data_IF_435702175922
#
_entry.id   IF_435702175922
#
_cell.length_a   1.000
_cell.length_b   1.000
_cell.length_c   1.000
_cell.angle_alpha   90.00
_cell.angle_beta   90.00
_cell.angle_gamma   90.00
#
_symmetry.space_group_name_H-M   'P 1'
#
loop_
_entity.id
_entity.type
_entity.pdbx_description
1 polymer ?
#
# COMPACT_ATOMS: atom_id res chain seq x y z
N UNK A 1 1.46 18.25 16.12
CA UNK A 1 0.84 19.52 17.10
C UNK A 1 -0.05 18.62 17.76
N UNK A 2 -0.75 17.74 17.54
CA UNK A 2 -1.48 16.71 18.85
C UNK A 2 -0.44 16.29 19.44
N UNK A 3 0.32 15.31 18.79
CA UNK A 3 1.67 14.70 19.84
C UNK A 3 2.05 15.22 20.86
N UNK A 4 2.47 16.57 21.03
CA UNK A 4 3.17 17.37 21.69
C UNK A 4 1.97 17.83 22.84
N UNK A 5 0.40 18.29 22.74
CA UNK A 5 -0.16 18.23 23.72
C UNK A 5 -0.31 17.08 24.74
N UNK A 6 -0.41 16.06 24.04
CA UNK A 6 -0.40 14.45 25.18
C UNK A 6 0.32 13.69 24.65
N UNK A 7 1.55 13.19 25.14
CA UNK A 7 2.61 12.38 24.69
C UNK A 7 2.43 11.44 25.26
N UNK A 8 1.66 11.08 26.36
CA UNK A 8 1.57 9.91 27.27
C UNK A 8 0.67 8.87 27.11
N UNK A 9 -0.37 10.23 26.76
CA UNK A 9 -2.12 9.51 25.90
C UNK A 9 -1.48 8.79 24.65
N UNK A 10 -0.83 9.39 23.49
CA UNK A 10 -0.22 8.71 22.23
C UNK A 10 0.31 7.37 22.66
N UNK A 11 1.14 7.14 23.78
CA UNK A 11 1.87 6.22 23.77
C UNK A 11 1.44 5.15 24.34
N UNK A 12 0.27 5.42 25.31
CA UNK A 12 -0.72 4.68 25.88
C UNK A 12 -1.53 4.01 25.03
N UNK A 13 -2.15 5.04 24.09
CA UNK A 13 -3.21 4.01 22.83
C UNK A 13 -2.38 3.33 21.81
N UNK A 14 -1.24 4.00 21.67
CA UNK A 14 -0.49 3.07 20.55
C UNK A 14 0.32 1.88 20.59
N UNK A 15 0.52 1.89 22.21
CA UNK A 15 1.15 0.76 22.86
C UNK A 15 3.06 1.29 22.58
N UNK A 16 3.58 2.26 22.20
CA UNK A 16 4.77 2.51 21.53
C UNK A 16 5.35 3.24 22.60
N UNK A 17 6.82 3.51 22.43
CA UNK A 17 7.46 3.89 23.70
C UNK A 17 7.57 5.73 23.14
N UNK A 18 8.51 6.66 23.93
CA UNK A 18 8.12 7.81 23.45
C UNK A 18 9.20 8.46 22.22
N UNK A 19 10.90 7.15 21.79
CA UNK A 19 11.43 6.96 21.12
C UNK A 19 10.64 7.02 19.84
N UNK A 20 9.98 5.99 19.47
CA UNK A 20 9.52 5.42 18.24
C UNK A 20 8.21 6.54 17.93
N UNK A 21 7.62 6.71 18.89
CA UNK A 21 6.36 7.99 18.93
C UNK A 21 7.08 9.32 17.86
N UNK A 22 8.26 9.70 18.43
CA UNK A 22 9.15 11.11 18.15
C UNK A 22 10.02 10.89 16.51
N UNK A 23 10.02 9.47 16.94
CA UNK A 23 10.63 9.16 15.09
C UNK A 23 9.35 8.61 14.28
N UNK A 24 7.90 8.32 14.77
CA UNK A 24 7.05 8.39 13.77
C UNK A 24 6.88 10.07 13.10
N UNK A 25 6.77 10.96 14.26
CA UNK A 25 6.30 12.33 13.96
C UNK A 25 7.42 12.47 13.14
N UNK A 26 8.90 12.79 13.25
CA UNK A 26 9.57 13.08 12.38
C UNK A 26 9.45 12.27 11.08
N UNK A 27 9.18 11.20 10.85
CA UNK A 27 8.68 10.42 9.80
C UNK A 27 7.20 11.45 8.50
N UNK A 28 6.50 11.51 9.18
CA UNK A 28 4.99 12.40 8.77
C UNK A 28 5.46 13.85 7.79
N UNK A 29 6.48 14.31 8.55
CA UNK A 29 7.23 15.52 8.32
C UNK A 29 8.22 15.73 7.02
N UNK A 30 8.80 14.67 7.15
CA UNK A 30 10.03 14.35 6.37
C UNK A 30 9.98 13.41 5.15
N UNK A 31 9.01 12.79 5.39
CA UNK A 31 9.07 11.25 4.26
C UNK A 31 7.96 11.63 2.93
N UNK A 32 7.41 12.79 3.16
CA UNK A 32 6.46 13.32 1.95
C UNK A 32 7.44 13.70 1.01
N UNK A 33 8.38 14.62 1.01
CA UNK A 33 9.35 15.19 0.39
C UNK A 33 10.20 14.10 -0.60
N UNK A 34 10.65 12.92 -0.27
CA UNK A 34 10.88 11.85 -0.96
C UNK A 34 10.10 11.34 -1.46
N UNK A 35 8.64 11.14 -1.66
CA UNK A 35 7.46 10.78 -2.61
C UNK A 35 7.36 11.91 -3.59
N UNK A 36 7.25 13.05 -3.33
CA UNK A 36 7.37 13.98 -4.24
C UNK A 36 8.41 14.27 -4.97
N UNK A 37 9.58 13.78 -4.76
CA UNK A 37 10.71 13.80 -5.28
C UNK A 37 10.98 12.81 -6.04
N UNK A 38 10.30 11.60 -5.67
CA UNK A 38 10.16 10.29 -6.63
C UNK A 38 9.89 10.23 -8.06
N UNK A 39 8.05 10.90 -7.36
CA UNK A 39 7.13 11.29 -8.25
C UNK A 39 7.31 12.57 -9.43
N UNK A 40 8.52 13.16 -9.25
CA UNK A 40 8.86 14.29 -10.13
C UNK A 40 9.50 13.23 -11.05
N UNK A 41 10.62 12.86 -10.56
CA UNK A 41 11.24 12.14 -11.50
C UNK A 41 10.84 10.83 -12.18
N UNK A 42 10.14 10.33 -11.96
CA UNK A 42 8.91 9.54 -12.65
C UNK A 42 8.24 10.25 -13.62
N UNK A 43 7.69 11.49 -13.68
CA UNK A 43 7.01 12.19 -14.72
C UNK A 43 8.31 12.69 -15.68
N UNK A 44 9.55 13.04 -15.22
CA UNK A 44 10.30 13.85 -16.35
C UNK A 44 11.09 12.57 -16.83
N UNK A 45 10.38 11.26 -16.68
CA UNK A 45 11.64 10.32 -17.32
C UNK A 45 12.56 9.90 -16.74
N UNK A 46 13.45 10.63 -15.45
CA UNK A 46 14.70 10.13 -14.91
C UNK A 46 14.64 9.34 -13.93
N UNK A 47 14.31 7.90 -14.52
CA UNK A 47 14.49 6.79 -13.67
C UNK A 47 15.81 6.68 -12.79
N UNK A 48 16.56 6.65 -13.56
CA UNK A 48 18.38 6.52 -13.39
C UNK A 48 18.14 7.19 -11.62
N UNK A 49 17.96 8.35 -11.75
CA UNK A 49 18.12 9.43 -10.14
C UNK A 49 17.59 9.00 -9.45
N UNK A 50 15.96 8.69 -9.82
CA UNK A 50 15.02 7.62 -9.10
C UNK A 50 15.21 6.31 -8.13
N UNK A 51 15.81 5.52 -9.02
CA UNK A 51 16.28 4.03 -8.30
C UNK A 51 17.64 4.31 -7.69
N UNK A 52 18.88 4.98 -8.49
CA UNK A 52 19.80 5.39 -7.41
C UNK A 52 19.47 5.51 -6.11
N UNK A 53 18.44 6.69 -6.27
CA UNK A 53 18.56 7.15 -4.81
C UNK A 53 17.82 6.07 -3.38
N UNK A 54 16.92 5.78 -4.44
CA UNK A 54 15.88 4.25 -3.80
C UNK A 54 16.81 3.16 -3.22
N UNK A 55 17.31 2.47 -4.15
CA UNK A 55 18.52 1.55 -3.78
C UNK A 55 19.53 1.84 -2.97
N UNK A 56 20.33 3.11 -2.86
CA UNK A 56 21.58 3.07 -2.04
C UNK A 56 20.80 3.58 -0.95
N UNK A 57 19.63 4.19 -0.76
CA UNK A 57 19.25 4.60 0.96
C UNK A 57 18.53 3.29 1.62
N UNK A 58 18.17 2.12 0.61
CA UNK A 58 17.84 0.78 1.24
C UNK A 58 18.79 0.37 1.86
N UNK A 59 19.34 0.17 1.27
CA UNK A 59 21.26 -0.77 1.06
C UNK A 59 22.06 -0.15 2.30
N UNK A 60 22.24 1.12 2.53
CA UNK A 60 22.83 1.72 3.33
C UNK A 60 21.69 1.87 4.75
N UNK A 61 20.52 2.14 4.60
CA UNK A 61 19.60 1.47 5.58
C UNK A 61 19.52 0.15 6.39
N UNK A 62 19.83 -0.76 5.27
CA UNK A 62 19.50 -1.95 5.94
C UNK A 62 21.19 -2.14 6.32
N UNK A 63 21.97 -2.01 6.21
CA UNK A 63 23.41 -2.11 6.33
C UNK A 63 24.01 -1.77 7.79
N UNK A 64 23.28 -0.27 7.90
CA UNK A 64 23.21 0.25 9.40
C UNK A 64 22.66 -0.07 10.17
N UNK A 65 21.22 -0.93 9.90
CA UNK A 65 20.28 -1.64 10.90
C UNK A 65 21.07 -2.81 11.36
N UNK A 66 21.67 -3.50 10.48
CA UNK A 66 22.11 -4.75 10.85
C UNK A 66 23.70 -4.66 12.23
N UNK A 67 24.24 -3.62 11.68
CA UNK A 67 25.73 -3.01 12.81
C UNK A 67 24.65 -2.70 13.75
N UNK A 68 23.68 -1.40 13.86
CA UNK A 68 22.91 -1.24 14.97
C UNK A 68 23.03 -2.68 15.93
N UNK A 69 22.25 -3.83 15.19
CA UNK A 69 21.65 -4.51 15.89
C UNK A 69 22.75 -5.47 16.57
N UNK A 70 24.28 -6.10 15.52
CA UNK A 70 25.34 -6.64 16.41
C UNK A 70 25.71 -5.98 17.57
N UNK A 71 25.77 -4.81 17.43
CA UNK A 71 26.31 -3.76 18.62
C UNK A 71 25.66 -3.80 19.89
N UNK A 72 24.71 -3.18 19.48
CA UNK A 72 23.81 -3.59 20.73
C UNK A 72 23.60 -5.04 21.08
N UNK A 73 23.54 -5.82 20.69
CA UNK A 73 23.25 -7.34 21.59
C UNK A 73 24.73 -7.33 21.97
N UNK A 74 25.58 -7.25 21.24
CA UNK A 74 26.97 -7.58 22.10
C UNK A 74 27.06 -6.85 23.23
N UNK A 75 26.44 -5.59 23.34
CA UNK A 75 26.24 -4.99 24.71
C UNK A 75 25.42 -5.50 25.82
N UNK A 76 24.57 -6.24 25.42
CA UNK A 76 23.70 -7.08 26.40
C UNK A 76 22.46 -5.69 26.34
N UNK A 77 22.35 -4.71 25.50
CA UNK A 77 21.01 -3.79 25.80
C UNK A 77 19.55 -4.33 25.10
N UNK A 78 18.87 -4.15 26.02
CA UNK A 78 17.13 -4.86 25.84
C UNK A 78 16.56 -4.07 24.53
N UNK A 79 17.25 -2.68 24.16
CA UNK A 79 16.53 -1.74 23.51
C UNK A 79 17.43 -2.16 21.57
N UNK A 80 17.44 -3.54 21.62
CA UNK A 80 17.33 -3.83 20.27
C UNK A 80 16.85 -3.57 19.08
N UNK A 81 15.53 -3.96 19.45
CA UNK A 81 14.51 -4.18 18.78
C UNK A 81 14.24 -2.06 18.13
N UNK A 82 14.30 -1.35 19.49
CA UNK A 82 14.32 0.16 19.25
C UNK A 82 15.57 0.80 18.07
N UNK A 83 16.76 0.16 18.31
CA UNK A 83 17.68 0.67 17.89
C UNK A 83 18.12 0.39 16.25
N UNK A 84 17.56 -1.03 15.89
CA UNK A 84 16.96 -0.94 14.88
C UNK A 84 16.11 -0.69 14.16
N UNK A 85 14.92 0.23 14.33
CA UNK A 85 14.13 0.70 14.27
C UNK A 85 14.65 2.46 13.48
N UNK A 86 15.42 2.96 14.81
CA UNK A 86 15.91 4.03 14.82
C UNK A 86 17.19 3.97 13.37
N UNK A 87 17.79 3.44 13.28
CA UNK A 87 18.82 2.77 12.16
C UNK A 87 18.36 2.78 10.59
N UNK A 88 17.07 2.09 10.80
CA UNK A 88 16.64 1.94 9.58
C UNK A 88 16.07 3.30 8.74
N UNK A 89 15.11 3.64 9.68
CA UNK A 89 14.26 5.21 9.54
C UNK A 89 15.25 6.08 9.63
N UNK A 90 15.87 6.49 10.56
CA UNK A 90 16.90 7.07 10.67
C UNK A 90 17.47 8.10 9.29
N UNK A 91 18.02 6.84 8.70
CA UNK A 91 18.40 6.94 7.20
C UNK A 91 18.09 7.29 5.99
N UNK A 92 16.46 6.84 6.05
CA UNK A 92 15.17 7.38 5.33
C UNK A 92 15.27 8.44 5.36
N UNK A 93 14.96 9.12 6.79
CA UNK A 93 14.29 10.42 7.06
C UNK A 93 15.55 11.47 7.18
N UNK A 94 16.66 11.35 6.97
CA UNK A 94 18.06 11.74 6.84
C UNK A 94 18.26 12.45 4.83
N UNK A 95 18.19 10.89 3.89
CA UNK A 95 17.65 10.79 3.24
C UNK A 95 16.37 12.36 2.21
N UNK A 96 15.26 11.85 3.18
CA UNK A 96 14.38 12.84 2.56
C UNK A 96 14.45 14.46 3.33
N UNK A 97 14.76 14.73 4.16
CA UNK A 97 15.77 15.94 4.87
C UNK A 97 16.08 17.16 3.90
N UNK A 98 17.42 15.46 3.27
CA UNK A 98 18.19 16.56 2.32
C UNK A 98 17.14 16.84 1.16
N UNK A 99 16.43 16.43 0.35
CA UNK A 99 15.44 16.42 -0.74
C UNK A 99 14.39 17.47 -0.10
N UNK A 100 14.21 17.02 1.02
CA UNK A 100 13.21 18.52 1.39
C UNK A 100 13.71 19.69 1.30
N UNK A 101 14.94 19.93 1.70
CA UNK A 101 15.83 21.25 1.68
C UNK A 101 16.38 21.37 0.82
N UNK A 102 16.45 20.65 -0.40
CA UNK A 102 16.64 20.82 -1.75
C UNK A 102 15.53 21.22 -2.87
N UNK A 103 14.34 20.55 -2.23
CA UNK A 103 13.04 20.96 -2.92
C UNK A 103 12.58 22.31 -2.66
N UNK A 104 12.91 22.62 -1.02
CA UNK A 104 12.30 24.58 -1.09
C UNK A 104 13.57 25.19 -0.90
N UNK A 105 14.60 25.08 -1.17
CA UNK A 105 15.82 25.57 -2.18
C UNK A 105 15.14 26.01 -3.46
N UNK A 106 14.80 25.20 -4.10
CA UNK A 106 14.68 25.46 -4.98
C UNK A 106 13.18 26.41 -5.55
N UNK A 107 12.19 25.91 -4.79
CA UNK A 107 10.92 26.28 -5.26
C UNK A 107 10.86 28.12 -4.87
N UNK A 108 11.38 28.33 -4.10
CA UNK A 108 11.87 29.79 -3.38
C UNK A 108 10.34 30.46 -2.48
N UNK A 109 9.46 29.30 -2.89
CA UNK A 109 8.40 29.70 -1.87
C UNK A 109 7.90 28.95 -1.19
N UNK A 110 7.85 29.05 0.29
CA UNK A 110 6.92 28.29 1.31
C UNK A 110 5.76 27.73 2.10
N UNK A 111 4.76 28.95 1.18
CA UNK A 111 4.06 28.50 1.12
C UNK A 111 2.79 29.64 -0.09
N UNK A 112 1.49 28.78 -0.22
CA UNK A 112 1.00 29.30 -1.40
C UNK A 112 -0.49 28.91 -1.28
N UNK A 113 -1.52 29.64 -0.71
CA UNK A 113 -2.73 29.50 -0.28
C UNK A 113 -3.51 28.61 -1.65
N UNK A 114 -3.39 29.04 -2.91
CA UNK A 114 -4.07 28.54 -3.97
C UNK A 114 -4.14 27.27 -3.95
N UNK A 115 -2.14 27.06 -4.34
CA UNK A 115 -1.97 25.63 -3.83
C UNK A 115 -2.39 24.36 -3.28
N UNK A 116 -1.95 25.12 -1.74
CA UNK A 116 -2.56 24.13 -0.63
C UNK A 116 -4.27 23.80 -0.72
N UNK A 117 -4.88 24.96 -1.03
CA UNK A 117 -6.03 25.16 -1.62
C UNK A 117 -6.66 23.93 -1.92
N UNK A 118 -6.01 24.06 -3.37
CA UNK A 118 -6.22 22.48 -4.56
C UNK A 118 -5.94 21.35 -4.53
N UNK A 119 -4.64 21.27 -3.73
CA UNK A 119 -3.82 20.00 -3.33
C UNK A 119 -5.14 19.47 -2.22
N UNK A 120 -5.49 19.84 -1.38
CA UNK A 120 -6.11 19.64 -0.14
C UNK A 120 -7.93 19.17 -0.64
N UNK A 121 -8.40 19.88 -1.50
CA UNK A 121 -9.65 19.23 -2.11
C UNK A 121 -9.61 18.37 -2.89
N UNK A 122 -7.99 18.18 -3.74
CA UNK A 122 -8.02 16.92 -4.52
C UNK A 122 -7.60 15.45 -3.20
N UNK A 123 -6.56 15.50 -2.67
CA UNK A 123 -6.29 14.68 -1.81
C UNK A 123 -6.84 14.14 -0.30
N UNK A 124 -8.18 14.93 0.40
CA UNK A 124 -8.86 15.08 1.05
C UNK A 124 -9.82 13.49 0.66
N UNK A 125 -10.38 13.58 -0.44
CA UNK A 125 -11.15 12.13 -0.86
C UNK A 125 -10.43 11.30 -1.05
N UNK A 126 -8.88 11.62 -1.02
CA UNK A 126 -8.01 10.29 -1.43
C UNK A 126 -7.52 9.20 -0.23
N UNK A 127 -7.29 10.26 0.62
CA UNK A 127 -7.33 9.87 1.96
C UNK A 127 -8.31 9.26 2.52
N UNK A 128 -10.01 9.35 2.39
CA UNK A 128 -10.65 8.77 3.20
C UNK A 128 -10.98 7.22 1.74
N UNK A 129 -10.75 7.52 0.55
CA UNK A 129 -10.62 6.26 0.01
C UNK A 129 -9.08 5.30 0.58
N UNK A 130 -8.13 5.90 0.63
CA UNK A 130 -7.27 5.06 1.45
C UNK A 130 -7.96 4.42 2.61
N UNK A 131 -8.39 4.68 3.07
CA UNK A 131 -9.01 4.26 4.69
C UNK A 131 -10.13 3.11 4.05
N UNK A 132 -11.33 3.68 3.34
CA UNK A 132 -11.85 2.98 2.94
C UNK A 132 -11.22 1.00 1.82
N UNK A 133 -10.06 1.36 1.87
CA UNK A 133 -9.46 0.67 0.75
C UNK A 133 -9.16 -0.55 2.18
N UNK A 134 -8.20 0.17 3.53
CA UNK A 134 -7.21 -0.55 4.11
C UNK A 134 -8.68 -1.08 5.06
N UNK A 135 -9.62 -0.84 5.16
CA UNK A 135 -11.01 -1.16 5.94
C UNK A 135 -11.01 -2.83 5.35
N UNK A 136 -11.22 -2.98 3.39
CA UNK A 136 -11.66 -3.61 2.92
C UNK A 136 -10.62 -4.75 3.17
N UNK A 137 -9.05 -4.53 2.96
CA UNK A 137 -8.16 -5.29 3.21
C UNK A 137 -8.37 -6.50 4.38
N UNK A 138 -8.21 -5.45 5.53
CA UNK A 138 -8.39 -5.79 7.04
C UNK A 138 -9.57 -6.43 7.41
N UNK A 139 -10.67 -5.85 7.33
CA UNK A 139 -11.67 -6.63 7.61
C UNK A 139 -12.31 -7.83 8.06
N UNK A 140 -12.06 -8.55 7.10
CA UNK A 140 -11.66 -9.98 7.10
C UNK A 140 -10.89 -10.86 7.97
N UNK A 141 -9.76 -10.53 7.91
CA UNK A 141 -8.93 -10.80 9.76
C UNK A 141 -9.09 -10.56 10.67
N UNK A 142 -9.75 -9.53 10.96
CA UNK A 142 -10.50 -8.49 12.27
C UNK A 142 -11.92 -9.77 12.34
N UNK A 143 -12.43 -9.71 11.17
CA UNK A 143 -14.26 -10.79 11.58
C UNK A 143 -13.52 -11.91 11.83
N UNK A 144 -13.02 -12.66 11.18
CA UNK A 144 -12.24 -13.73 11.55
C UNK A 144 -11.92 -13.90 12.87
N UNK A 145 -11.56 -13.33 13.45
CA UNK A 145 -10.85 -13.35 14.77
C UNK A 145 -12.26 -12.86 15.70
N UNK A 146 -13.12 -12.17 15.52
CA UNK A 146 -14.32 -12.56 16.30
C UNK A 146 -15.53 -13.42 16.01
N UNK A 147 -15.62 -14.03 15.13
CA UNK A 147 -16.65 -15.04 15.13
C UNK A 147 -15.70 -16.14 14.84
N UNK A 148 -14.80 -16.70 14.45
CA UNK A 148 -13.77 -18.26 14.28
C UNK A 148 -13.27 -18.22 15.54
N UNK A 149 -12.13 -17.63 15.09
CA UNK A 149 -11.09 -17.80 16.33
C UNK A 149 -9.35 -17.33 15.66
N UNK A 150 -8.49 -16.97 16.48
CA UNK A 150 -7.22 -16.48 16.25
C UNK A 150 -6.32 -17.54 15.16
N UNK A 151 -6.02 -18.93 15.26
CA UNK A 151 -5.80 -19.58 15.02
C UNK A 151 -5.77 -19.16 13.00
N UNK A 152 -7.70 -19.73 12.67
CA UNK A 152 -8.07 -19.12 11.64
C UNK A 152 -7.28 -17.60 11.49
N UNK A 153 -7.27 -16.71 11.91
CA UNK A 153 -6.57 -15.60 11.60
C UNK A 153 -5.00 -15.69 10.90
N UNK A 154 -4.55 -16.41 11.83
CA UNK A 154 -3.09 -16.92 11.16
C UNK A 154 -2.91 -17.75 10.00
N UNK A 155 -4.14 -18.27 9.77
CA UNK A 155 -4.15 -18.94 8.50
C UNK A 155 -4.44 -18.09 7.46
N UNK A 156 -5.35 -17.52 7.35
CA UNK A 156 -5.55 -16.52 6.61
C UNK A 156 -4.53 -15.50 6.26
N UNK A 157 -4.60 -15.01 7.53
CA UNK A 157 -3.04 -13.62 7.68
C UNK A 157 -1.85 -14.47 7.01
N UNK A 158 -1.39 -15.41 6.68
CA UNK A 158 -0.03 -16.10 6.16
C UNK A 158 -0.63 -16.47 4.66
N UNK A 159 -1.55 -16.82 4.07
CA UNK A 159 -2.14 -16.81 2.60
C UNK A 159 -2.26 -15.57 2.04
N UNK A 160 -3.00 -14.63 2.50
CA UNK A 160 -2.91 -13.16 2.41
C UNK A 160 -1.87 -12.60 1.79
N UNK A 161 -0.74 -12.84 3.01
CA UNK A 161 0.67 -11.88 2.52
C UNK A 161 1.35 -12.82 1.62
N UNK A 162 1.72 -14.21 1.35
CA UNK A 162 1.72 -14.69 0.21
C UNK A 162 1.39 -13.98 -0.90
N UNK A 163 -0.11 -14.11 -1.49
CA UNK A 163 -0.79 -13.06 -2.21
C UNK A 163 -0.11 -11.40 -2.33
N UNK A 164 -0.04 -10.76 -1.07
CA UNK A 164 0.47 -9.52 -0.74
C UNK A 164 1.78 -9.05 -2.07
N UNK A 165 2.83 -10.33 -2.11
CA UNK A 165 3.77 -10.01 -2.96
C UNK A 165 3.42 -9.26 -4.67
N UNK A 166 1.96 -9.85 -4.80
CA UNK A 166 1.83 -9.98 -6.25
C UNK A 166 1.47 -8.32 -6.19
N UNK A 167 0.98 -7.94 -5.10
CA UNK A 167 1.15 -6.26 -5.50
C UNK A 167 1.89 -5.13 -5.34
N UNK A 168 3.37 -5.59 -4.67
CA UNK A 168 4.53 -5.35 -5.14
C UNK A 168 4.77 -4.84 -6.92
N UNK A 169 4.37 -5.74 -7.31
CA UNK A 169 4.66 -6.36 -8.87
C UNK A 169 3.54 -5.65 -9.35
N UNK A 170 2.81 -4.68 -9.09
CA UNK A 170 1.85 -4.16 -9.45
C UNK A 170 2.00 -3.01 -8.78
N UNK A 171 2.23 -2.16 -7.98
CA UNK A 171 2.84 -1.26 -7.75
C UNK A 171 3.95 -0.48 -8.57
N UNK A 172 5.19 -1.34 -9.20
CA UNK A 172 5.72 -1.08 -9.74
C UNK A 172 5.46 -1.07 -11.81
N UNK A 173 4.64 -1.92 -12.11
CA UNK A 173 4.01 -1.71 -13.58
C UNK A 173 2.89 -0.05 -13.41
N UNK A 174 2.21 -0.01 -12.27
CA UNK A 174 1.53 1.19 -12.09
C UNK A 174 1.90 2.22 -12.07
N UNK A 175 3.21 2.15 -11.30
CA UNK A 175 4.04 3.73 -11.24
C UNK A 175 4.91 3.65 -12.61
N UNK A 176 4.97 3.05 -13.56
CA UNK A 176 5.31 3.74 -14.98
C UNK A 176 4.17 3.63 -15.93
N UNK A 177 3.04 3.24 -15.80
CA UNK A 177 1.78 3.44 -16.68
C UNK A 177 1.34 4.70 -16.11
N UNK A 178 1.53 5.17 -15.22
CA UNK A 178 0.60 6.38 -14.72
C UNK A 178 1.37 7.82 -16.05
N UNK A 179 2.21 8.25 -15.64
CA UNK A 179 3.08 8.70 -16.62
C UNK A 179 2.59 9.15 -17.95
N UNK A 180 2.69 7.36 -18.53
CA UNK A 180 2.12 7.13 -20.00
C UNK A 180 0.80 7.97 -20.17
N UNK A 181 0.39 6.97 -19.01
CA UNK A 181 -1.30 7.22 -19.07
C UNK A 181 -1.64 8.85 -19.42
N UNK A 182 -1.50 9.71 -18.64
CA UNK A 182 -1.19 10.79 -18.21
C UNK A 182 -0.89 11.82 -19.78
N UNK A 183 0.67 11.39 -20.35
CA UNK A 183 0.64 12.18 -21.83
C UNK A 183 -0.27 11.50 -23.02
N UNK A 184 -1.04 10.43 -23.00
CA UNK A 184 -1.75 9.93 -24.42
C UNK A 184 -3.07 9.86 -23.95
N UNK A 185 -3.82 9.94 -22.81
CA UNK A 185 -5.16 10.31 -22.62
C UNK A 185 -5.94 11.23 -23.60
N UNK A 186 -5.42 12.29 -23.66
CA UNK A 186 -6.49 13.34 -24.79
C UNK A 186 -6.17 12.84 -26.11
N UNK A 187 -5.00 12.41 -27.05
CA UNK A 187 -5.08 11.88 -27.89
C UNK A 187 -5.69 10.52 -28.68
N UNK A 188 -6.42 10.90 -29.63
CA UNK A 188 -7.17 9.76 -30.01
C UNK A 188 -6.65 8.35 -30.46
N UNK A 189 -5.18 8.74 -31.41
CA UNK A 189 -4.09 7.66 -31.48
C UNK A 189 -3.49 7.31 -29.81
N UNK A 190 -3.46 7.68 -29.25
CA UNK A 190 -3.03 7.73 -27.50
C UNK A 190 -3.85 6.63 -27.13
N UNK A 191 -5.49 6.91 -27.12
CA UNK A 191 -6.33 6.20 -26.36
C UNK A 191 -6.29 4.69 -26.57
N UNK A 192 -5.78 4.22 -28.65
CA UNK A 192 -5.55 3.05 -28.76
C UNK A 192 -4.08 2.18 -27.85
N UNK A 193 -3.20 2.84 -27.80
CA UNK A 193 -2.17 2.61 -27.08
C UNK A 193 -2.11 2.71 -25.73
N UNK A 194 -2.72 3.53 -24.93
CA UNK A 194 -3.13 2.76 -23.76
C UNK A 194 -4.23 1.82 -23.43
N UNK A 195 -5.23 1.52 -24.89
CA UNK A 195 -5.42 0.40 -24.30
C UNK A 195 -4.64 -0.71 -24.67
N UNK A 196 -3.95 -0.62 -25.52
CA UNK A 196 -3.07 -2.04 -25.86
C UNK A 196 -2.10 -2.52 -24.62
N UNK A 197 -1.53 -1.13 -24.07
CA UNK A 197 -0.19 -1.25 -23.21
C UNK A 197 -1.31 -1.50 -21.98
N UNK A 198 -2.69 -0.81 -21.67
CA UNK A 198 -3.34 -2.03 -20.55
C UNK A 198 -3.54 -3.47 -20.33
N UNK A 199 -3.90 -3.41 -21.85
CA UNK A 199 -4.23 -4.87 -21.69
C UNK A 199 -2.87 -6.16 -21.36
N UNK A 200 -1.84 -5.54 -22.03
CA UNK A 200 -0.75 -6.55 -21.96
C UNK A 200 -0.09 -6.59 -20.73
N UNK A 201 -0.21 -5.19 -19.94
CA UNK A 201 0.36 -5.17 -18.64
C UNK A 201 -0.63 -6.22 -17.47
N UNK A 202 -1.87 -6.02 -18.39
CA UNK A 202 -3.17 -6.88 -17.39
C UNK A 202 -2.75 -8.64 -17.56
N UNK A 203 -2.79 -8.83 -18.55
CA UNK A 203 -2.17 -9.89 -19.15
C UNK A 203 -1.02 -10.43 -18.12
N UNK A 204 0.25 -9.89 -18.51
CA UNK A 204 1.21 -9.89 -17.64
C UNK A 204 0.87 -9.80 -16.07
N UNK A 205 0.23 -9.27 -15.40
CA UNK A 205 0.06 -9.13 -14.17
C UNK A 205 -0.68 -10.24 -13.39
N UNK A 206 -1.55 -10.79 -14.77
CA UNK A 206 -2.83 -12.01 -14.55
C UNK A 206 -1.67 -13.21 -14.24
N UNK A 207 -0.93 -13.32 -15.15
CA UNK A 207 0.58 -14.52 -15.32
C UNK A 207 1.22 -14.67 -13.70
N UNK A 208 1.51 -13.27 -13.62
CA UNK A 208 1.91 -13.17 -11.87
C UNK A 208 1.16 -14.01 -10.96
N UNK A 209 -0.19 -13.76 -10.99
CA UNK A 209 -0.85 -13.61 -9.90
C UNK A 209 -1.68 -15.53 -10.14
N UNK A 210 -1.62 -15.95 -10.82
CA UNK A 210 -1.69 -17.64 -11.70
C UNK A 210 -0.27 -18.20 -10.65
N UNK A 211 1.07 -17.50 -11.30
CA UNK A 211 2.18 -18.46 -10.96
C UNK A 211 2.54 -18.36 -9.20
N UNK A 212 1.61 -16.83 -8.49
CA UNK A 212 2.10 -16.99 -7.23
C UNK A 212 0.80 -18.08 -6.66
N UNK A 213 -0.55 -18.11 -6.95
CA UNK A 213 -1.37 -19.27 -6.60
C UNK A 213 -1.14 -20.33 -7.44
N UNK A 214 -0.05 -20.92 -7.91
CA UNK A 214 0.31 -22.25 -8.22
C UNK A 214 2.02 -22.27 -7.30
N UNK A 215 2.41 -21.66 -7.13
CA UNK A 215 3.73 -21.78 -6.27
C UNK A 215 3.17 -21.81 -4.42
N UNK A 216 1.66 -21.09 -4.18
CA UNK A 216 1.37 -21.06 -2.93
C UNK A 216 1.58 -22.76 -1.93
N UNK A 217 1.24 -23.76 -2.29
CA UNK A 217 1.88 -25.18 -2.17
C UNK A 217 3.18 -25.23 -1.40
N UNK A 218 4.12 -24.40 -2.37
CA UNK A 218 5.16 -24.86 -1.83
C UNK A 218 6.07 -23.71 -0.86
N UNK A 219 5.91 -22.79 -1.16
CA UNK A 219 5.73 -21.34 -0.21
C UNK A 219 5.61 -22.11 1.09
N UNK A 220 4.10 -22.25 1.05
CA UNK A 220 3.46 -22.46 2.53
C UNK A 220 4.07 -24.01 3.55
N UNK A 221 4.22 -25.12 2.34
CA UNK A 221 5.34 -25.77 2.63
C UNK A 221 6.82 -25.35 4.20
N UNK A 222 7.57 -24.69 2.86
CA UNK A 222 8.38 -24.11 3.35
C UNK A 222 8.19 -23.13 4.68
N UNK A 223 7.66 -22.44 4.46
CA UNK A 223 7.23 -21.66 5.83
C UNK A 223 6.42 -21.40 6.85
N UNK A 224 5.23 -22.29 7.01
CA UNK A 224 4.19 -23.02 7.50
C UNK A 224 4.05 -24.05 7.89
N UNK A 225 3.12 -24.77 9.17
CA UNK A 225 2.95 -25.82 9.31
C UNK A 225 1.44 -26.78 8.35
N UNK A 226 1.66 -27.75 8.75
CA UNK A 226 0.66 -28.72 7.85
C UNK A 226 -0.88 -28.61 8.38
N UNK A 227 -1.18 -27.70 8.97
CA UNK A 227 -2.64 -27.10 9.33
C UNK A 227 -2.95 -26.30 8.48
N UNK A 228 -1.76 -25.48 7.74
CA UNK A 228 -1.92 -24.07 6.57
C UNK A 228 -2.35 -24.64 5.09
N UNK A 229 -2.17 -25.81 5.20
CA UNK A 229 -2.31 -26.93 3.93
C UNK A 229 -3.99 -26.89 3.33
N UNK A 230 -4.49 -26.78 4.14
CA UNK A 230 -6.20 -26.93 3.98
C UNK A 230 -6.73 -25.91 4.03
N UNK A 231 -6.16 -24.52 3.92
CA UNK A 231 -5.94 -23.33 3.43
C UNK A 231 -6.30 -23.02 1.78
N UNK A 232 -5.06 -23.82 1.53
CA UNK A 232 -4.43 -23.11 0.20
C UNK A 232 -5.31 -23.21 -0.78
N UNK A 233 -6.63 -24.08 -1.00
CA UNK A 233 -7.52 -23.34 -1.68
C UNK A 233 -8.08 -21.95 -1.51
N UNK A 234 -8.01 -21.64 -0.73
CA UNK A 234 -8.89 -19.99 -0.79
C UNK A 234 -7.70 -18.77 -1.85
N UNK A 235 -6.41 -19.60 -1.83
CA UNK A 235 -5.52 -18.99 -2.42
C UNK A 235 -6.51 -17.94 -3.81
N UNK A 236 -6.84 -18.94 -4.58
CA UNK A 236 -7.48 -18.72 -6.16
C UNK A 236 -8.30 -17.24 -6.10
N UNK A 237 -8.80 -17.32 -5.00
CA UNK A 237 -10.03 -16.22 -4.47
C UNK A 237 -9.41 -15.03 -4.23
N UNK A 238 -8.61 -15.37 -3.20
CA UNK A 238 -7.54 -13.85 -2.73
C UNK A 238 -6.50 -13.28 -4.14
N UNK A 239 -6.07 -14.44 -4.79
CA UNK A 239 -5.33 -13.81 -5.85
C UNK A 239 -6.34 -12.79 -6.95
N UNK A 240 -7.61 -13.45 -7.06
CA UNK A 240 -8.31 -12.74 -7.94
C UNK A 240 -8.93 -11.54 -7.53
N UNK A 241 -9.01 -11.44 -6.60
CA UNK A 241 -9.26 -10.12 -5.26
C UNK A 241 -8.22 -9.11 -5.70
N UNK A 242 -7.05 -9.42 -5.84
CA UNK A 242 -5.70 -8.67 -5.83
C UNK A 242 -5.71 -8.02 -7.24
N UNK A 243 -6.18 -8.99 -8.14
CA UNK A 243 -6.43 -8.73 -9.32
C UNK A 243 -7.18 -7.66 -9.84
N UNK A 244 -8.42 -7.77 -9.41
CA UNK A 244 -9.45 -7.23 -9.84
C UNK A 244 -9.63 -5.93 -9.23
N UNK A 245 -8.85 -5.15 -7.62
CA UNK A 245 -7.87 -4.22 -7.42
C UNK A 245 -7.25 -3.62 -8.19
N UNK A 246 -6.28 -4.24 -8.77
CA UNK A 246 -5.28 -3.82 -10.00
C UNK A 246 -6.07 -2.67 -11.41
N UNK A 247 -7.03 -4.25 -11.73
CA UNK A 247 -7.85 -3.26 -12.64
C UNK A 247 -8.83 -2.39 -11.98
N UNK A 248 -9.26 -1.90 -10.59
CA UNK A 248 -9.71 -0.38 -10.52
C UNK A 248 -8.77 0.19 -10.13
N UNK A 249 -7.61 0.40 -9.93
CA UNK A 249 -6.84 1.22 -10.11
C UNK A 249 -6.65 1.36 -11.66
N UNK A 250 -6.67 1.14 -12.62
CA UNK A 250 -5.93 1.40 -13.90
C UNK A 250 -7.31 2.61 -14.31
N UNK A 251 -8.84 2.33 -13.71
CA UNK A 251 -9.82 3.19 -13.75
C UNK A 251 -9.28 4.65 -12.83
N UNK A 252 -9.40 4.08 -11.53
CA UNK A 252 -8.93 5.79 -10.94
C UNK A 252 -7.81 6.14 -11.45
N UNK A 253 -6.83 5.73 -12.04
CA UNK A 253 -6.22 6.73 -12.42
C UNK A 253 -6.46 7.70 -13.87
N UNK A 254 -7.27 7.02 -14.75
CA UNK A 254 -8.13 7.66 -15.63
C UNK A 254 -9.35 8.93 -14.62
N UNK A 255 -10.01 8.39 -13.51
CA UNK A 255 -10.98 9.58 -12.90
C UNK A 255 -9.91 10.45 -12.35
N UNK A 256 -8.97 10.29 -11.61
CA UNK A 256 -8.03 10.71 -10.96
C UNK A 256 -7.23 12.51 -12.02
N UNK A 257 -6.68 11.65 -13.37
CA UNK A 257 -6.77 12.55 -13.98
C UNK A 257 -8.07 13.96 -14.78
N UNK A 258 -8.60 13.12 -14.95
CA UNK A 258 -10.59 14.76 -14.58
C UNK A 258 -10.65 14.97 -13.65
N UNK A 259 -9.57 14.70 -12.17
CA UNK A 259 -9.59 15.12 -10.90
C UNK A 259 -11.25 14.70 -9.98
N UNK A 260 -11.83 13.76 -10.47
CA UNK A 260 -13.13 13.25 -9.40
C UNK A 260 -12.85 12.20 -8.45
N UNK A 261 -11.90 12.50 -8.37
CA UNK A 261 -11.16 11.89 -6.61
C UNK A 261 -12.57 11.67 -5.52
N UNK A 262 -13.82 12.18 -5.53
CA UNK A 262 -14.70 12.27 -5.37
C UNK A 262 -15.57 10.79 -5.41
N UNK A 263 -15.55 10.45 -6.67
CA UNK A 263 -15.87 9.32 -7.40
C UNK A 263 -15.42 8.09 -7.00
N UNK A 264 -14.33 8.15 -7.01
CA UNK A 264 -13.18 7.03 -6.29
C UNK A 264 -13.61 6.74 -5.23
N UNK A 265 -13.60 7.04 -4.48
CA UNK A 265 -13.97 7.65 -2.96
C UNK A 265 -15.17 6.98 -2.76
N UNK A 266 -16.36 7.36 -3.44
CA UNK A 266 -17.63 6.83 -3.68
C UNK A 266 -17.75 5.68 -3.71
N UNK A 267 -17.17 4.90 -4.80
CA UNK A 267 -16.83 3.54 -5.27
C UNK A 267 -16.33 2.64 -3.53
N UNK A 268 -15.18 3.48 -3.56
CA UNK A 268 -14.41 2.06 -2.16
C UNK A 268 -15.49 2.63 -1.17
N UNK A 269 -15.60 3.27 -1.20
CA UNK A 269 -17.09 3.04 0.46
C UNK A 269 -17.94 2.05 -0.14
N UNK A 270 -18.45 2.21 -1.14
CA UNK A 270 -19.85 1.03 -1.42
C UNK A 270 -19.11 -0.14 -1.29
N UNK A 271 -17.57 -0.31 -2.05
CA UNK A 271 -17.21 -1.56 -1.75
C UNK A 271 -16.51 -1.74 -0.30
N UNK A 272 -16.48 -1.50 0.77
CA UNK A 272 -15.60 -1.14 1.29
C UNK A 272 -17.25 -2.13 2.64
N UNK A 273 -18.52 -0.88 2.79
CA UNK A 273 -19.58 -1.33 3.06
C UNK A 273 -19.53 -2.63 3.01
N UNK A 274 -20.12 -3.11 1.17
CA UNK A 274 -20.30 -4.59 0.97
C UNK A 274 -19.28 -5.69 1.45
N UNK A 275 -18.32 -5.55 1.19
CA UNK A 275 -17.39 -6.49 2.27
C UNK A 275 -17.60 -6.52 3.60
N UNK A 276 -17.50 -5.58 4.50
CA UNK A 276 -17.81 -6.03 5.97
C UNK A 276 -19.28 -6.31 5.91
N UNK A 277 -20.60 -6.03 5.05
CA UNK A 277 -21.60 -7.25 5.51
C UNK A 277 -21.74 -8.03 5.17
N UNK A 278 -20.82 -8.90 3.71
CA UNK A 278 -20.52 -9.88 3.40
C UNK A 278 -19.72 -10.80 4.04
N UNK A 279 -18.57 -9.99 4.95
CA UNK A 279 -18.17 -10.78 6.15
C UNK A 279 -18.90 -11.28 7.53
N UNK A 280 -19.46 -9.99 7.98
CA UNK A 280 -20.81 -10.44 8.70
C UNK A 280 -21.76 -11.30 8.61
N UNK A 281 -22.17 -11.44 7.08
CA UNK A 281 -23.20 -12.53 7.13
C UNK A 281 -22.36 -13.93 6.78
N UNK A 282 -21.79 -14.12 5.99
CA UNK A 282 -20.84 -15.50 5.36
C UNK A 282 -19.79 -16.11 6.51
N UNK A 283 -18.98 -14.79 7.31
CA UNK A 283 -18.00 -15.78 8.18
C UNK A 283 -18.57 -16.59 9.13
N UNK A 284 -19.37 -16.06 9.61
CA UNK A 284 -20.28 -16.98 10.36
C UNK A 284 -20.78 -18.52 10.26
N UNK A 285 -21.48 -18.26 8.96
CA UNK A 285 -21.55 -19.25 8.54
C UNK A 285 -20.60 -20.73 7.74
N UNK A 286 -19.87 -20.16 7.40
CA UNK A 286 -18.82 -20.47 6.37
C UNK A 286 -16.79 -20.89 6.53
N UNK A 287 -16.82 -20.08 8.21
CA UNK A 287 -15.56 -19.77 8.33
C UNK A 287 -14.96 -18.41 7.79
N UNK A 288 -13.35 -18.87 7.98
CA UNK A 288 -12.30 -17.92 7.20
C UNK A 288 -12.43 -18.02 6.05
N UNK A 289 -12.40 -18.90 5.38
CA UNK A 289 -12.84 -18.97 3.81
C UNK A 289 -13.51 -18.29 2.92
N UNK A 290 -14.73 -18.17 3.51
CA UNK A 290 -15.83 -17.02 3.18
C UNK A 290 -15.27 -15.39 2.97
N UNK A 291 -13.97 -15.02 4.19
CA UNK A 291 -13.44 -13.63 3.48
C UNK A 291 -12.70 -13.65 2.78
N UNK A 292 -12.10 -14.53 1.95
CA UNK A 292 -11.17 -14.27 0.68
C UNK A 292 -12.55 -13.89 -0.39
N UNK A 293 -13.61 -14.39 -0.70
CA UNK A 293 -14.43 -14.76 -1.63
C UNK A 293 -15.67 -13.41 -1.45
N UNK A 294 -15.72 -12.90 -0.05
CA UNK A 294 -16.31 -11.72 0.36
C UNK A 294 -15.55 -10.04 -0.36
N UNK A 295 -13.82 -10.75 0.22
CA UNK A 295 -13.27 -9.62 -0.60
C UNK A 295 -12.87 -9.60 -2.66
N UNK A 296 -13.07 -10.38 -2.71
CA UNK A 296 -13.17 -10.80 -4.21
C UNK A 296 -14.08 -10.03 -5.17
N UNK A 297 -15.78 -10.19 -4.46
CA UNK A 297 -16.67 -9.55 -4.44
C UNK A 297 -17.18 -8.26 -4.58
N UNK A 298 -16.40 -7.42 -3.26
CA UNK A 298 -16.02 -6.53 -2.97
C UNK A 298 -14.83 -5.60 -4.11
N UNK A 299 -13.86 -6.25 -4.38
CA UNK A 299 -13.51 -5.58 -5.16
C UNK A 299 -13.76 -5.52 -6.86
N UNK A 300 -14.43 -6.53 -6.93
CA UNK A 300 -15.21 -6.89 -8.54
C UNK A 300 -16.11 -5.53 -8.60
N UNK A 301 -16.88 -5.37 -7.78
CA UNK A 301 -17.57 -4.25 -7.34
C UNK A 301 -17.21 -2.77 -7.51
N UNK A 302 -16.16 -2.87 -6.66
CA UNK A 302 -15.17 -1.63 -7.23
C UNK A 302 -14.47 -1.19 -8.52
N UNK A 303 -13.79 -2.47 -8.95
CA UNK A 303 -13.24 -2.24 -10.45
C UNK A 303 -14.84 -2.28 -11.57
N UNK A 304 -16.18 -2.28 -11.13
CA UNK A 304 -17.26 -2.19 -12.24
C UNK A 304 -17.78 -0.50 -11.90
N UNK A 305 -17.72 -0.36 -10.76
CA UNK A 305 -18.11 0.55 -10.15
C UNK A 305 -17.23 1.95 -10.88
N UNK A 306 -16.18 1.75 -10.62
CA UNK A 306 -15.20 2.66 -11.34
C UNK A 306 -14.81 2.92 -12.97
N UNK A 307 -15.09 1.73 -13.66
CA UNK A 307 -14.95 1.50 -14.86
C UNK A 307 -16.43 2.22 -15.63
N UNK A 308 -17.60 2.02 -15.02
CA UNK A 308 -18.84 2.90 -15.54
C UNK A 308 -18.50 4.27 -15.19
N UNK A 309 -17.68 5.41 -14.45
CA UNK A 309 -17.40 6.45 -14.15
C UNK A 309 -16.68 6.99 -14.74
N UNK A 310 -15.48 5.91 -14.96
CA UNK A 310 -14.16 6.69 -15.97
C UNK A 310 -14.54 7.05 -17.37
#
# INVERSE_FOLDING_TARGET
ALYFIAPNFWSKILGLDRSLLVLMVIGFLVSPATEFWLARQRYEYRYKAATAVTILSAIVASVLSVIVVIFLRNNHSEAVAEGRLIANYGVLYAVALVLWIYIMVRGHKIFNFKYWSFSLALSLPLIANQFATQISNNSGRVMIGWFVNNSAVGIYGTLSSISTVSTIVWSAINSSFIPFLYRNIDNNEGKKKIKNLSQLLLAVYAMVCVLITFLAPEVVKIMATDEYYSAIYIMPAISAAIFQNAISNMYANVLLYHKKSSYILISSVTAAVVNIVLNALLIPLFGYQAAAYSMLIAFMLLSYLQMFIS
#
